data_IF_362075583932
#
_entry.id   IF_362075583932
#
_cell.length_a   1.000
_cell.length_b   1.000
_cell.length_c   1.000
_cell.angle_alpha   90.00
_cell.angle_beta   90.00
_cell.angle_gamma   90.00
#
_symmetry.space_group_name_H-M   'P 1'
#
loop_
_entity.id
_entity.type
_entity.pdbx_description
1 polymer ?
#
# COMPACT_ATOMS: atom_id res chain seq x y z
N UNK A 1 -19.64 -9.19 -31.51
CA UNK A 1 -19.23 -9.97 -30.46
C UNK A 1 -18.05 -9.65 -29.48
N UNK A 2 -18.37 -8.68 -28.71
CA UNK A 2 -18.13 -8.36 -27.61
C UNK A 2 -16.64 -9.33 -26.54
N UNK A 3 -15.51 -9.01 -26.46
CA UNK A 3 -14.79 -10.24 -25.83
C UNK A 3 -15.17 -9.33 -24.47
N UNK A 4 -15.39 -10.30 -23.82
CA UNK A 4 -15.92 -9.99 -22.40
C UNK A 4 -14.60 -10.08 -22.00
N UNK A 5 -14.33 -8.50 -20.80
CA UNK A 5 -12.99 -8.16 -20.36
C UNK A 5 -12.77 -9.42 -19.33
N UNK A 6 -11.45 -9.47 -19.09
CA UNK A 6 -10.86 -10.46 -17.81
C UNK A 6 -11.13 -10.12 -16.77
N UNK A 7 -10.58 -10.98 -16.55
CA UNK A 7 -10.82 -11.25 -14.33
C UNK A 7 -9.96 -9.99 -13.94
N UNK A 8 -10.06 -9.17 -13.49
CA UNK A 8 -8.81 -8.11 -12.98
C UNK A 8 -7.74 -8.96 -12.10
N UNK A 9 -6.33 -8.49 -12.46
CA UNK A 9 -5.57 -9.04 -11.68
C UNK A 9 -5.16 -9.28 -10.74
N UNK A 10 -5.09 -10.25 -9.41
CA UNK A 10 -4.63 -10.10 -8.17
C UNK A 10 -3.18 -9.47 -7.80
N UNK A 11 -3.27 -8.74 -6.88
CA UNK A 11 -1.94 -7.95 -6.59
C UNK A 11 -1.29 -9.28 -4.98
N UNK A 12 -0.32 -9.21 -6.10
CA UNK A 12 0.86 -10.11 -5.17
C UNK A 12 1.29 -9.93 -3.87
N UNK A 13 2.12 -10.57 -2.52
CA UNK A 13 2.71 -10.09 -1.56
C UNK A 13 1.14 -9.35 -0.38
N UNK A 14 1.43 -8.49 0.32
CA UNK A 14 0.61 -7.75 0.83
C UNK A 14 1.25 -6.56 1.67
N UNK A 15 0.23 -5.84 2.14
CA UNK A 15 1.40 -4.62 3.12
C UNK A 15 2.20 -4.45 3.58
N UNK A 16 2.53 -6.02 4.76
CA UNK A 16 3.60 -6.41 5.51
C UNK A 16 4.60 -7.44 4.93
N UNK A 17 3.93 -8.08 3.80
CA UNK A 17 5.04 -8.34 3.18
C UNK A 17 5.10 -8.37 1.85
N UNK A 18 5.87 -7.42 1.40
CA UNK A 18 6.10 -7.43 -0.33
C UNK A 18 6.68 -8.20 -1.01
N UNK A 19 5.78 -8.48 -2.01
CA UNK A 19 6.08 -9.57 -3.07
C UNK A 19 7.64 -9.31 -3.65
N UNK A 20 7.96 -10.56 -4.29
CA UNK A 20 8.90 -10.60 -5.09
C UNK A 20 9.32 -9.94 -6.41
N UNK A 21 10.39 -9.35 -6.76
CA UNK A 21 10.35 -8.48 -7.76
C UNK A 21 9.81 -9.22 -9.11
N UNK A 22 10.11 -10.54 -9.41
CA UNK A 22 9.39 -11.42 -10.46
C UNK A 22 8.27 -11.37 -10.21
N UNK A 23 7.36 -11.44 -9.19
CA UNK A 23 5.60 -11.16 -9.02
C UNK A 23 5.33 -10.29 -9.39
N UNK A 24 5.98 -8.66 -8.48
CA UNK A 24 5.57 -7.45 -8.75
C UNK A 24 5.49 -6.92 -10.43
N UNK A 25 6.45 -7.86 -11.00
CA UNK A 25 6.87 -7.66 -12.49
C UNK A 25 5.72 -8.22 -13.13
N UNK A 26 5.18 -8.89 -13.74
CA UNK A 26 4.29 -10.06 -13.63
C UNK A 26 2.83 -9.48 -13.61
N UNK A 27 2.54 -8.70 -12.66
CA UNK A 27 1.42 -8.19 -11.46
C UNK A 27 1.29 -6.92 -12.79
N UNK A 28 2.55 -6.34 -12.58
CA UNK A 28 2.54 -4.68 -13.32
C UNK A 28 2.00 -5.18 -15.17
N UNK A 29 2.51 -6.03 -15.47
CA UNK A 29 2.02 -6.89 -16.76
C UNK A 29 0.77 -7.25 -17.43
N UNK A 30 0.16 -7.46 -16.22
CA UNK A 30 -1.19 -8.12 -15.96
C UNK A 30 -2.01 -7.36 -16.17
N UNK A 31 -1.36 -5.98 -14.95
CA UNK A 31 -2.49 -4.94 -14.21
C UNK A 31 -2.61 -3.79 -15.84
N UNK A 32 -1.33 -3.13 -16.50
CA UNK A 32 -1.13 -2.94 -17.97
C UNK A 32 -2.30 -3.59 -19.06
N UNK A 33 -2.45 -4.61 -18.84
CA UNK A 33 -3.04 -5.13 -20.32
C UNK A 33 -4.41 -5.10 -19.82
N UNK A 34 -4.72 -5.53 -18.84
CA UNK A 34 -5.97 -5.35 -18.48
C UNK A 34 -6.97 -4.11 -18.21
N UNK A 35 -6.06 -2.75 -17.68
CA UNK A 35 -6.55 -1.69 -18.08
C UNK A 35 -6.67 -1.05 -19.19
N UNK A 36 -5.72 -1.68 -20.28
CA UNK A 36 -6.15 -1.05 -21.74
C UNK A 36 -7.07 -1.66 -22.23
N UNK A 37 -7.65 -3.08 -21.87
CA UNK A 37 -8.17 -3.55 -22.26
C UNK A 37 -9.86 -3.25 -21.58
N UNK A 38 -9.99 -2.84 -20.14
CA UNK A 38 -10.97 -2.01 -19.40
C UNK A 38 -11.50 -0.55 -20.41
N UNK A 39 -10.09 -0.04 -20.85
CA UNK A 39 -10.36 1.44 -21.16
C UNK A 39 -10.66 1.52 -22.78
N UNK A 40 -10.58 -0.12 -23.70
CA UNK A 40 -10.79 0.08 -24.67
C UNK A 40 -12.57 -0.70 -24.75
N UNK A 41 -12.93 -1.49 -23.54
CA UNK A 41 -14.26 -2.22 -23.76
C UNK A 41 -15.17 -0.85 -23.16
N UNK A 42 -14.82 0.25 -22.16
CA UNK A 42 -15.62 1.02 -21.80
C UNK A 42 -15.84 2.51 -22.76
N UNK A 43 -14.69 2.40 -23.67
CA UNK A 43 -14.83 3.45 -24.97
C UNK A 43 -15.81 3.01 -26.30
N UNK A 44 -15.80 1.62 -25.79
CA UNK A 44 -17.01 0.65 -26.70
C UNK A 44 -18.18 1.11 -26.59
N UNK A 45 -18.46 0.91 -25.17
CA UNK A 45 -19.80 0.90 -24.32
C UNK A 45 -20.41 2.45 -24.17
N UNK A 46 -19.03 3.24 -24.69
CA UNK A 46 -19.27 4.99 -24.79
C UNK A 46 -20.34 4.89 -25.98
N UNK A 47 -19.54 4.68 -26.56
CA UNK A 47 -19.94 4.82 -28.28
C UNK A 47 -21.20 4.24 -28.73
N UNK A 48 -21.79 2.68 -27.98
CA UNK A 48 -22.93 2.23 -27.60
C UNK A 48 -24.27 3.06 -27.14
N UNK A 49 -24.03 3.22 -25.89
CA UNK A 49 -24.78 4.91 -25.48
C UNK A 49 -25.01 5.85 -26.08
N UNK A 50 -24.31 6.59 -26.70
CA UNK A 50 -24.59 7.77 -27.49
C UNK A 50 -25.84 7.26 -28.76
N UNK A 51 -25.92 6.41 -29.22
CA UNK A 51 -26.63 5.64 -30.22
C UNK A 51 -27.83 4.61 -29.73
N UNK A 52 -28.07 4.38 -27.99
CA UNK A 52 -29.13 3.81 -27.41
C UNK A 52 -30.25 5.15 -27.40
N UNK A 53 -31.28 4.27 -27.33
CA UNK A 53 -32.57 4.54 -27.19
C UNK A 53 -32.90 5.26 -25.50
N UNK A 54 -32.16 5.05 -24.59
CA UNK A 54 -32.15 5.23 -23.35
C UNK A 54 -31.29 5.39 -22.94
N UNK A 55 -29.90 6.38 -23.63
CA UNK A 55 -28.86 7.10 -22.98
C UNK A 55 -28.59 7.56 -21.61
N UNK A 56 -29.58 8.30 -20.86
CA UNK A 56 -29.59 8.69 -19.92
C UNK A 56 -29.73 7.87 -18.89
N UNK A 57 -30.38 6.36 -18.99
CA UNK A 57 -30.86 5.12 -18.18
C UNK A 57 -29.02 4.55 -17.71
N UNK A 58 -28.15 4.85 -18.72
CA UNK A 58 -26.64 4.45 -18.57
C UNK A 58 -25.79 5.83 -18.44
N UNK A 59 -25.94 7.01 -17.90
CA UNK A 59 -24.80 8.01 -17.61
C UNK A 59 -24.21 8.16 -16.81
N UNK A 60 -24.87 7.31 -15.39
CA UNK A 60 -24.70 7.75 -14.07
C UNK A 60 -23.48 6.29 -13.50
N UNK A 61 -23.58 4.76 -14.26
CA UNK A 61 -22.80 3.97 -14.38
C UNK A 61 -21.57 4.04 -14.95
N UNK A 62 -21.93 4.92 -16.16
CA UNK A 62 -20.95 5.13 -17.36
C UNK A 62 -19.50 5.96 -17.05
N UNK A 63 -20.57 6.90 -16.42
CA UNK A 63 -19.23 8.14 -15.61
C UNK A 63 -18.67 7.79 -14.53
N UNK A 64 -18.98 6.87 -13.09
CA UNK A 64 -18.53 5.96 -12.67
C UNK A 64 -17.67 4.93 -13.23
N UNK A 65 -17.93 4.38 -13.96
CA UNK A 65 -16.70 3.56 -14.43
C UNK A 65 -15.50 4.04 -15.30
N UNK A 66 -15.52 5.51 -15.77
CA UNK A 66 -14.92 6.02 -16.68
C UNK A 66 -14.14 6.69 -15.79
N UNK A 67 -14.56 7.14 -14.73
CA UNK A 67 -13.90 7.88 -13.47
C UNK A 67 -13.08 6.44 -12.52
N UNK A 68 -13.36 5.64 -12.06
CA UNK A 68 -12.52 4.50 -11.38
C UNK A 68 -11.39 4.07 -12.34
N UNK A 69 -12.06 4.45 -13.80
CA UNK A 69 -10.52 3.73 -14.98
C UNK A 69 -9.68 4.76 -15.13
N UNK A 70 -9.94 5.69 -14.52
CA UNK A 70 -9.02 6.82 -14.75
C UNK A 70 -8.29 6.54 -13.54
N UNK A 71 -8.73 6.47 -12.40
CA UNK A 71 -8.04 6.41 -11.04
C UNK A 71 -7.50 5.34 -11.06
N UNK A 72 -7.90 4.10 -11.46
CA UNK A 72 -7.10 3.04 -11.59
C UNK A 72 -6.01 3.17 -12.42
N UNK A 73 -6.15 3.67 -13.98
CA UNK A 73 -5.14 4.02 -14.72
C UNK A 73 -3.69 5.25 -14.16
N UNK A 74 -3.82 6.04 -13.61
CA UNK A 74 -2.88 6.85 -12.76
C UNK A 74 -2.20 6.49 -11.66
N UNK A 75 -2.87 4.94 -10.72
CA UNK A 75 -2.23 4.34 -9.89
C UNK A 75 -1.32 3.40 -10.63
N UNK A 76 -1.91 2.84 -11.59
CA UNK A 76 -1.20 1.77 -12.72
C UNK A 76 0.47 2.21 -13.05
N UNK A 77 0.24 4.10 -13.70
CA UNK A 77 1.18 4.75 -14.26
C UNK A 77 2.28 5.01 -12.94
N UNK A 78 1.80 5.33 -11.54
CA UNK A 78 2.80 5.93 -10.57
C UNK A 78 2.90 4.23 -10.10
N UNK A 79 2.67 2.99 -10.19
CA UNK A 79 3.54 1.58 -10.01
C UNK A 79 4.50 1.51 -11.20
N UNK A 80 3.95 1.66 -12.47
CA UNK A 80 5.12 1.58 -13.69
C UNK A 80 6.31 2.42 -13.31
N UNK A 81 5.93 4.02 -13.08
CA UNK A 81 7.08 4.53 -12.85
C UNK A 81 7.98 4.69 -11.42
N UNK A 82 7.18 3.80 -10.52
CA UNK A 82 8.36 3.86 -9.34
C UNK A 82 8.82 2.69 -9.68
N UNK A 83 8.35 1.60 -10.50
CA UNK A 83 9.34 0.16 -11.01
C UNK A 83 10.54 0.59 -11.74
N UNK A 84 10.37 1.72 -12.81
CA UNK A 84 10.96 2.05 -13.74
C UNK A 84 12.07 3.18 -13.29
N UNK A 85 12.01 3.39 -11.86
CA UNK A 85 13.01 4.62 -11.91
C UNK A 85 14.28 4.19 -11.20
N UNK A 86 14.37 3.00 -11.72
CA UNK A 86 16.19 2.61 -10.98
C UNK A 86 16.32 0.75 -10.51
N UNK A 87 17.22 0.66 -9.65
CA UNK A 87 17.23 -0.62 -8.71
C UNK A 87 16.36 -0.74 -7.32
N UNK A 88 15.29 -1.47 -8.04
CA UNK A 88 14.42 -1.69 -7.09
C UNK A 88 14.90 -2.72 -5.56
N UNK A 89 15.34 -1.68 -4.77
CA UNK A 89 15.38 -2.64 -3.66
C UNK A 89 14.20 -2.36 -2.84
N UNK A 90 14.64 -3.05 -1.12
CA UNK A 90 13.40 -3.16 -0.55
C UNK A 90 12.98 -1.93 0.21
N UNK A 91 13.31 -0.76 -0.22
CA UNK A 91 12.46 0.41 -0.08
C UNK A 91 11.31 0.83 -1.02
N UNK A 92 11.38 0.01 -2.27
CA UNK A 92 10.88 0.75 -3.40
C UNK A 92 9.92 -0.44 -3.66
N UNK A 93 10.03 -2.10 -3.16
CA UNK A 93 9.10 -2.83 -2.70
C UNK A 93 7.77 -2.28 -1.81
N UNK A 94 8.56 -1.85 -0.58
CA UNK A 94 7.93 -1.76 -0.11
C UNK A 94 6.47 -0.59 -0.21
N UNK A 95 7.49 0.49 -1.01
CA UNK A 95 6.50 1.52 -1.71
C UNK A 95 5.35 0.89 -2.69
N UNK A 96 6.10 0.20 -3.73
CA UNK A 96 4.92 -0.39 -4.47
C UNK A 96 4.04 -1.33 -3.52
N UNK A 97 4.49 -2.29 -2.47
CA UNK A 97 3.21 -2.49 -1.52
C UNK A 97 1.91 -1.76 -1.33
N UNK A 98 2.47 -0.56 -0.83
CA UNK A 98 1.61 0.72 -0.57
C UNK A 98 0.78 1.11 -1.26
N UNK A 99 1.61 1.09 -2.38
CA UNK A 99 0.59 1.74 -4.19
C UNK A 99 -0.37 0.52 -4.54
N UNK A 100 -0.33 -0.49 -4.23
CA UNK A 100 -0.71 -1.80 -4.61
C UNK A 100 -2.16 -1.99 -3.62
N UNK A 101 -1.64 -2.52 -1.96
CA UNK A 101 -2.97 -2.37 -1.35
C UNK A 101 -3.48 -1.25 -0.41
N UNK A 102 -3.10 -0.18 -1.14
CA UNK A 102 -3.71 1.40 -0.34
C UNK A 102 -4.74 1.34 -1.12
N UNK A 103 -5.25 2.82 -0.79
CA UNK A 103 -6.69 3.48 -1.09
C UNK A 103 -6.04 4.10 -2.46
N UNK A 104 -6.99 4.39 -3.20
CA UNK A 104 -6.75 5.23 -4.67
C UNK A 104 -6.94 6.58 -4.02
N UNK A 105 -6.00 7.97 -4.52
CA UNK A 105 -6.64 9.03 -4.42
C UNK A 105 -8.25 9.49 -5.48
N UNK A 106 -9.47 9.93 -4.85
CA UNK A 106 -10.05 10.62 -5.52
C UNK A 106 -9.99 11.61 -7.08
N UNK A 107 -10.52 12.47 -7.65
CA UNK A 107 -10.32 13.38 -8.48
C UNK A 107 -9.87 14.41 -8.02
N UNK A 108 -9.87 14.99 -6.51
CA UNK A 108 -9.51 15.58 -5.89
C UNK A 108 -8.20 15.67 -5.36
N UNK A 109 -7.35 14.32 -4.78
CA UNK A 109 -6.62 14.12 -4.37
C UNK A 109 -6.66 13.69 -2.77
N UNK A 110 -7.93 12.95 -2.33
CA UNK A 110 -8.37 12.57 -1.10
C UNK A 110 -8.05 11.53 -1.40
N UNK A 111 -8.08 10.36 -0.68
CA UNK A 111 -8.33 9.13 -0.15
C UNK A 111 -9.58 8.55 -0.49
N UNK A 112 -9.98 7.88 -1.52
CA UNK A 112 -10.85 7.50 -2.17
C UNK A 112 -11.52 6.29 -0.95
N UNK A 113 -12.64 5.83 -1.10
CA UNK A 113 -13.23 4.65 -0.73
C UNK A 113 -12.88 3.25 -0.54
N UNK A 114 -11.85 3.20 -2.01
CA UNK A 114 -11.64 1.69 -2.81
C UNK A 114 -9.79 1.91 -2.65
N UNK A 115 -9.76 0.50 -2.37
CA UNK A 115 -8.46 -0.49 -2.79
C UNK A 115 -8.08 0.07 -4.74
N UNK A 116 -6.65 -0.25 -5.03
CA UNK A 116 -6.72 -0.73 -6.63
C UNK A 116 -7.48 -2.07 -6.99
N UNK A 117 -7.33 -2.79 -5.77
CA UNK A 117 -8.01 -4.27 -6.49
C UNK A 117 -9.65 -4.23 -6.12
N UNK A 118 -10.35 -3.54 -5.29
CA UNK A 118 -11.69 -3.14 -4.93
C UNK A 118 -11.92 -2.30 -6.23
N UNK A 119 -11.43 -1.59 -6.67
CA UNK A 119 -11.72 -0.31 -8.01
C UNK A 119 -11.77 -1.03 -9.14
N UNK A 120 -10.51 -2.02 -9.33
CA UNK A 120 -10.30 -2.78 -10.58
C UNK A 120 -11.56 -4.16 -10.38
N UNK A 121 -12.05 -4.34 -9.36
CA UNK A 121 -13.17 -5.50 -9.40
C UNK A 121 -14.60 -5.02 -9.26
N UNK A 122 -14.81 -3.91 -8.96
CA UNK A 122 -15.90 -2.65 -8.93
C UNK A 122 -15.78 -2.44 -10.67
N UNK A 123 -14.83 -1.93 -11.39
CA UNK A 123 -15.22 -1.26 -12.42
C UNK A 123 -15.04 -2.27 -13.68
N UNK A 124 -14.79 -3.92 -13.44
CA UNK A 124 -15.02 -4.82 -13.96
C UNK A 124 -16.68 -5.11 -14.16
N UNK A 125 -17.36 -5.34 -12.95
CA UNK A 125 -18.67 -5.71 -12.64
C UNK A 125 -19.62 -4.50 -13.58
N UNK A 126 -18.92 -3.51 -14.04
CA UNK A 126 -19.30 -2.43 -13.78
C UNK A 126 -19.40 -2.02 -15.66
N UNK A 127 -18.40 -2.92 -16.25
CA UNK A 127 -18.28 -2.97 -17.57
C UNK A 127 -19.18 -4.06 -17.87
N UNK A 128 -19.19 -5.54 -17.04
CA UNK A 128 -20.06 -6.73 -17.23
C UNK A 128 -21.23 -6.25 -17.21
N UNK A 129 -21.66 -5.45 -16.66
CA UNK A 129 -23.24 -4.80 -16.30
C UNK A 129 -23.96 -4.15 -17.20
N UNK A 130 -23.02 -3.16 -18.34
CA UNK A 130 -23.30 -1.64 -18.92
C UNK A 130 -22.92 -2.50 -20.08
N UNK A 131 -22.41 -3.62 -20.16
CA UNK A 131 -22.54 -4.48 -21.43
C UNK A 131 -23.66 -5.31 -21.54
N UNK A 132 -23.84 -5.79 -20.43
CA UNK A 132 -25.41 -6.47 -20.51
C UNK A 132 -26.57 -6.10 -20.76
N UNK A 133 -26.76 -4.75 -20.31
CA UNK A 133 -27.66 -3.92 -20.43
C UNK A 133 -27.57 -3.35 -21.79
N UNK A 134 -26.96 -2.55 -22.32
CA UNK A 134 -26.59 -2.36 -23.74
C UNK A 134 -27.13 -3.71 -24.83
N UNK A 135 -26.74 -4.88 -24.48
CA UNK A 135 -27.08 -6.20 -25.44
C UNK A 135 -28.56 -5.95 -25.36
N UNK A 136 -29.37 -5.83 -24.29
CA UNK A 136 -30.50 -6.26 -23.65
C UNK A 136 -31.08 -4.77 -24.73
N UNK A 137 -30.76 -3.86 -24.50
CA UNK A 137 -31.66 -2.73 -25.05
C UNK A 137 -31.52 -2.73 -26.81
N UNK A 138 -30.54 -3.38 -27.42
CA UNK A 138 -30.23 -3.73 -28.42
C UNK A 138 -31.31 -4.76 -29.37
N UNK A 139 -31.46 -5.53 -28.06
CA UNK A 139 -32.53 -6.99 -28.27
C UNK A 139 -33.66 -5.99 -28.55
N UNK A 140 -34.22 -5.17 -27.52
CA UNK A 140 -35.50 -4.59 -27.17
C UNK A 140 -36.30 -4.10 -28.67
N UNK A 141 -35.33 -4.14 -29.38
CA UNK A 141 -36.53 -3.96 -30.73
C UNK A 141 -37.19 -5.82 -31.51
N UNK A 142 -36.86 -6.76 -30.71
CA UNK A 142 -37.42 -7.83 -30.85
C UNK A 142 -38.26 -8.34 -29.05
N UNK A 143 -39.79 -7.60 -29.08
CA UNK A 143 -40.41 -8.40 -28.33
C UNK A 143 -40.22 -8.63 -26.61
N UNK A 144 -41.48 -8.33 -25.35
CA UNK A 144 -41.07 -8.22 -24.70
C UNK A 144 -40.67 -9.42 -23.80
N UNK A 145 -40.82 -10.62 -24.26
CA UNK A 145 -39.88 -11.72 -23.69
C UNK A 145 -38.70 -11.75 -23.41
N UNK A 146 -37.92 -10.93 -24.38
CA UNK A 146 -36.16 -11.04 -24.26
C UNK A 146 -35.84 -10.04 -23.52
N UNK A 147 -36.74 -9.03 -22.93
CA UNK A 147 -36.70 -8.08 -22.03
C UNK A 147 -36.71 -8.87 -20.21
N UNK A 148 -37.46 -9.91 -20.48
CA UNK A 148 -37.50 -10.50 -18.98
C UNK A 148 -37.19 -11.18 -18.44
N UNK A 149 -36.19 -12.18 -19.43
CA UNK A 149 -34.59 -12.89 -18.86
C UNK A 149 -33.82 -12.23 -18.47
N UNK A 150 -33.08 -11.12 -18.97
CA UNK A 150 -31.84 -10.13 -18.32
C UNK A 150 -32.61 -9.78 -17.00
N UNK A 151 -34.10 -9.29 -16.87
CA UNK A 151 -34.08 -8.79 -15.71
C UNK A 151 -34.53 -9.97 -14.62
N UNK A 152 -34.74 -11.27 -14.68
CA UNK A 152 -34.71 -12.10 -13.89
C UNK A 152 -33.70 -12.17 -13.44
N UNK A 153 -32.56 -12.42 -14.66
CA UNK A 153 -30.80 -12.94 -13.83
C UNK A 153 -30.55 -11.64 -12.93
N UNK A 154 -30.78 -10.56 -12.99
CA UNK A 154 -30.38 -9.38 -11.80
C UNK A 154 -31.36 -9.62 -10.93
N UNK A 155 -32.42 -10.28 -11.00
CA UNK A 155 -33.11 -10.48 -9.59
C UNK A 155 -32.69 -11.66 -8.77
N UNK A 156 -32.40 -12.96 -9.66
CA UNK A 156 -31.79 -13.92 -9.19
C UNK A 156 -29.92 -13.46 -8.63
N UNK A 157 -29.07 -12.52 -9.03
CA UNK A 157 -28.47 -12.28 -8.83
C UNK A 157 -28.11 -11.39 -7.33
N UNK A 158 -29.43 -9.98 -7.60
CA UNK A 158 -29.82 -9.80 -6.22
C UNK A 158 -29.91 -10.49 -4.98
N UNK A 159 -30.81 -11.55 -5.09
CA UNK A 159 -31.64 -12.63 -4.06
C UNK A 159 -30.22 -13.42 -3.87
N UNK A 160 -29.04 -13.64 -4.46
CA UNK A 160 -27.82 -14.38 -3.56
C UNK A 160 -26.67 -13.59 -3.22
N UNK A 161 -26.71 -12.40 -3.50
CA UNK A 161 -26.21 -11.37 -2.88
C UNK A 161 -26.48 -10.81 -1.75
N UNK A 162 -27.84 -10.45 -1.93
CA UNK A 162 -28.71 -10.09 -0.48
C UNK A 162 -28.50 -11.63 1.02
N UNK A 163 -28.67 -12.93 0.08
CA UNK A 163 -28.34 -13.93 1.14
C UNK A 163 -27.31 -14.06 2.01
N UNK A 164 -26.00 -13.88 1.19
CA UNK A 164 -24.44 -14.11 0.96
C UNK A 164 -24.93 -12.78 2.20
N UNK A 165 -25.28 -11.65 2.16
CA UNK A 165 -25.05 -10.72 2.97
C UNK A 165 -25.82 -10.90 4.59
N UNK A 166 -26.65 -11.52 4.01
CA UNK A 166 -27.97 -11.90 4.93
C UNK A 166 -29.04 -10.12 5.21
N UNK A 167 -28.77 -10.05 4.13
CA UNK A 167 -29.24 -8.42 4.52
C UNK A 167 -30.41 -8.05 2.62
N UNK A 168 -31.36 -7.48 2.78
CA UNK A 168 -32.34 -6.91 2.21
C UNK A 168 -32.85 -7.74 1.02
N UNK A 169 -33.07 -9.10 1.97
CA UNK A 169 -33.75 -10.48 0.93
C UNK A 169 -34.97 -10.25 0.90
N UNK A 170 -35.66 -9.76 1.60
CA UNK A 170 -37.48 -9.17 1.93
C UNK A 170 -37.22 -8.53 0.41
N UNK A 171 -36.71 -7.45 0.12
CA UNK A 171 -36.45 -6.16 -1.12
C UNK A 171 -36.50 -7.04 -2.22
N UNK A 172 -35.35 -7.51 -2.57
CA UNK A 172 -34.95 -8.69 -3.75
C UNK A 172 -36.32 -9.45 -4.10
N UNK A 173 -36.64 -10.19 -2.70
CA UNK A 173 -38.02 -11.30 -2.81
C UNK A 173 -39.01 -10.28 -3.43
N UNK A 174 -39.53 -8.92 -3.02
CA UNK A 174 -40.31 -8.57 -3.63
C UNK A 174 -40.57 -7.64 -4.83
N UNK A 175 -39.13 -7.61 -5.00
CA UNK A 175 -38.91 -7.15 -6.13
C UNK A 175 -39.46 -8.10 -7.30
N UNK A 176 -38.67 -9.58 -7.40
CA UNK A 176 -39.43 -10.80 -8.11
C UNK A 176 -40.75 -11.12 -7.99
N UNK A 177 -41.60 -10.61 -6.86
CA UNK A 177 -42.66 -10.63 -6.55
C UNK A 177 -43.45 -10.26 -7.34
N UNK A 178 -42.91 -8.56 -7.41
CA UNK A 178 -43.49 -7.54 -8.36
C UNK A 178 -43.56 -7.84 -9.89
N UNK A 179 -42.16 -8.40 -10.21
CA UNK A 179 -42.33 -8.85 -11.87
C UNK A 179 -43.44 -9.88 -12.24
N UNK A 180 -43.47 -11.01 -11.00
CA UNK A 180 -44.19 -11.99 -11.51
C UNK A 180 -45.73 -11.71 -11.35
N UNK A 181 -45.88 -10.31 -10.84
CA UNK A 181 -47.48 -9.91 -10.74
C UNK A 181 -47.76 -8.91 -11.91
N UNK A 182 -46.43 -8.24 -12.62
CA UNK A 182 -46.58 -7.12 -13.93
C UNK A 182 -46.62 -8.05 -14.47
N UNK A 183 -46.16 -9.50 -15.08
CA UNK A 183 -46.50 -10.12 -16.05
C UNK A 183 -47.64 -11.02 -16.13
N UNK A 184 -48.38 -11.19 -15.01
CA UNK A 184 -49.70 -11.38 -15.29
C UNK A 184 -50.66 -10.46 -15.55
N UNK A 185 -50.50 -9.17 -15.74
CA UNK A 185 -51.10 -8.12 -16.05
C UNK A 185 -51.44 -7.80 -17.64
N UNK A 186 -52.20 -6.86 -18.09
CA UNK A 186 -51.91 -6.09 -19.42
C UNK A 186 -50.88 -5.57 -19.89
N UNK A 187 -50.69 -5.82 -21.30
CA UNK A 187 -49.62 -5.17 -21.67
C UNK A 187 -49.10 -3.91 -21.22
N UNK A 188 -49.71 -2.63 -20.96
CA UNK A 188 -49.71 -1.12 -20.78
C UNK A 188 -49.26 -1.21 -19.48
N UNK A 189 -49.81 -1.72 -18.72
CA UNK A 189 -49.29 -1.93 -17.14
C UNK A 189 -48.35 -2.69 -17.04
N UNK A 190 -47.89 -3.66 -18.17
CA UNK A 190 -46.87 -4.79 -17.85
C UNK A 190 -45.47 -3.91 -18.12
N UNK A 191 -45.74 -2.90 -19.11
CA UNK A 191 -44.42 -2.01 -19.44
C UNK A 191 -44.17 -0.69 -18.64
N UNK A 192 -44.76 -0.32 -18.37
CA UNK A 192 -44.72 0.73 -17.15
C UNK A 192 -44.01 0.38 -15.71
N UNK A 193 -44.61 -0.88 -15.39
CA UNK A 193 -44.28 -1.96 -13.85
C UNK A 193 -42.62 -2.39 -14.54
N UNK A 194 -42.21 -2.36 -15.57
CA UNK A 194 -41.05 -3.41 -15.98
C UNK A 194 -40.10 -2.31 -15.91
N UNK A 195 -40.66 -1.10 -16.31
CA UNK A 195 -39.43 -0.48 -16.27
C UNK A 195 -38.92 0.33 -14.58
N UNK A 196 -40.09 0.34 -14.12
CA UNK A 196 -39.91 0.74 -12.82
C UNK A 196 -39.13 -0.30 -11.66
N UNK A 197 -39.71 -1.38 -11.74
CA UNK A 197 -38.88 -3.02 -11.45
C UNK A 197 -37.54 -2.92 -12.10
N UNK A 198 -36.92 -2.87 -13.15
CA UNK A 198 -36.29 -2.51 -13.43
C UNK A 198 -34.72 -2.14 -12.87
N UNK A 199 -35.05 -0.46 -13.07
CA UNK A 199 -34.68 0.56 -12.01
C UNK A 199 -34.41 -0.16 -11.03
N UNK A 200 -35.56 -0.42 -9.78
CA UNK A 200 -35.60 -1.11 -8.77
C UNK A 200 -34.52 -2.18 -8.48
N UNK A 201 -34.51 -2.73 -9.17
CA UNK A 201 -33.50 -4.28 -9.22
C UNK A 201 -31.80 -3.88 -9.18
N UNK A 202 -31.80 -3.01 -10.67
CA UNK A 202 -30.61 -2.14 -10.78
C UNK A 202 -29.87 -1.67 -9.49
N UNK A 203 -30.76 -0.69 -8.95
CA UNK A 203 -30.22 -0.05 -7.86
C UNK A 203 -29.86 -0.94 -6.77
N UNK A 204 -30.59 -1.41 -6.48
CA UNK A 204 -30.45 -2.43 -5.53
C UNK A 204 -29.00 -3.48 -5.82
N UNK A 205 -29.14 -3.82 -6.66
CA UNK A 205 -27.98 -4.94 -7.31
C UNK A 205 -26.67 -3.95 -6.80
N UNK A 206 -26.22 -2.79 -7.63
CA UNK A 206 -25.32 -2.16 -7.10
C UNK A 206 -25.23 -1.42 -5.72
N UNK A 207 -25.69 -1.34 -4.76
CA UNK A 207 -25.62 -1.61 -3.37
C UNK A 207 -25.32 -2.65 -3.09
N UNK A 208 -25.56 -4.02 -3.06
CA UNK A 208 -25.40 -4.73 -2.84
C UNK A 208 -23.68 -5.22 -3.22
N UNK A 209 -23.57 -5.19 -3.99
CA UNK A 209 -22.25 -5.38 -5.26
C UNK A 209 -21.47 -4.18 -3.42
N UNK A 210 -21.65 -2.91 -3.27
CA UNK A 210 -20.92 -2.04 -2.61
C UNK A 210 -20.83 -2.46 -1.41
N UNK A 211 -21.69 -3.34 -0.69
CA UNK A 211 -21.84 -3.43 0.79
C UNK A 211 -20.68 -4.92 0.39
N UNK A 212 -20.85 -5.43 -0.47
CA UNK A 212 -20.05 -7.06 -0.57
C UNK A 212 -18.58 -6.76 -0.72
N UNK A 213 -18.57 -5.66 -1.41
CA UNK A 213 -16.50 -4.97 -1.68
C UNK A 213 -16.01 -4.28 -0.10
N UNK A 214 -17.08 -3.82 0.47
CA UNK A 214 -16.98 -2.74 1.76
C UNK A 214 -16.75 -4.17 2.74
N UNK A 215 -17.76 -4.63 2.72
CA UNK A 215 -17.26 -6.05 4.11
C UNK A 215 -15.90 -7.09 3.95
N UNK A 216 -15.74 -7.16 2.17
CA UNK A 216 -14.81 -7.90 1.78
C UNK A 216 -13.35 -7.07 2.92
N UNK A 217 -13.10 -6.12 2.11
CA UNK A 217 -12.35 -5.10 2.04
C UNK A 217 -11.68 -4.74 3.93
N UNK A 218 -12.91 -4.41 4.79
CA UNK A 218 -12.93 -4.52 5.76
C UNK A 218 -12.46 -5.91 6.84
N UNK A 219 -12.72 -6.93 6.34
CA UNK A 219 -12.24 -8.33 7.36
C UNK A 219 -11.26 -8.81 6.45
N UNK A 220 -10.62 -8.06 5.45
CA UNK A 220 -9.09 -8.47 4.65
C UNK A 220 -8.15 -7.60 5.53
N UNK A 221 -8.81 -6.06 6.04
CA UNK A 221 -7.68 -5.42 6.40
C UNK A 221 -8.08 -5.81 7.76
N UNK A 222 -8.45 -5.88 8.48
CA UNK A 222 -8.38 -6.40 10.02
C UNK A 222 -7.77 -7.46 10.33
N UNK A 223 -7.93 -8.75 9.25
CA UNK A 223 -7.20 -9.72 9.25
C UNK A 223 -5.39 -9.50 9.29
N UNK A 224 -5.11 -8.39 8.50
CA UNK A 224 -3.72 -8.32 8.38
C UNK A 224 -3.05 -6.99 9.44
N UNK A 225 -3.97 -6.31 10.12
CA UNK A 225 -3.41 -6.00 11.30
C UNK A 225 -2.97 -6.40 12.25
N UNK A 226 -3.39 -7.51 13.01
CA UNK A 226 -2.66 -8.35 13.76
C UNK A 226 -1.21 -8.69 14.05
N UNK A 227 -0.73 -9.20 12.31
CA UNK A 227 0.71 -9.36 11.82
C UNK A 227 0.95 -8.31 11.79
N UNK A 228 0.90 -7.16 11.35
CA UNK A 228 1.67 -5.77 11.09
C UNK A 228 2.07 -5.43 12.72
N UNK A 229 0.62 -5.52 14.09
CA UNK A 229 0.96 -5.11 15.61
C UNK A 229 2.50 -5.53 15.67
N UNK A 230 2.07 -7.50 15.54
CA UNK A 230 3.12 -8.06 15.84
C UNK A 230 4.52 -7.66 15.56
N UNK A 231 4.84 -7.10 14.28
CA UNK A 231 5.97 -6.79 13.50
C UNK A 231 6.51 -5.34 14.42
N UNK A 232 5.48 -4.69 14.70
CA UNK A 232 5.69 -3.30 15.07
C UNK A 232 6.15 -3.71 16.41
N UNK A 233 5.76 -4.58 17.34
CA UNK A 233 5.87 -5.12 18.85
C UNK A 233 7.41 -5.26 18.61
N UNK A 234 7.94 -6.28 17.89
CA UNK A 234 9.49 -6.70 17.20
C UNK A 234 10.00 -5.89 17.35
N UNK A 235 9.81 -4.78 16.44
CA UNK A 235 10.28 -3.88 15.84
C UNK A 235 10.53 -2.66 17.37
N UNK A 236 10.07 -2.29 17.95
CA UNK A 236 9.88 -1.44 19.26
C UNK A 236 10.92 -2.28 20.25
N UNK A 237 10.72 -3.40 20.40
CA UNK A 237 11.83 -4.47 21.39
C UNK A 237 12.61 -4.53 20.73
N UNK A 238 13.32 -4.23 19.36
CA UNK A 238 15.01 -4.16 19.21
C UNK A 238 14.98 -2.84 19.03
N UNK A 239 14.35 -1.24 19.09
CA UNK A 239 14.95 -0.32 19.36
C UNK A 239 14.97 0.06 20.76
N UNK A 240 13.83 -0.29 21.74
CA UNK A 240 14.41 -0.31 23.48
C UNK A 240 15.78 -0.94 23.44
N UNK A 241 16.20 -1.89 23.23
CA UNK A 241 17.45 -2.95 23.03
C UNK A 241 18.83 -1.45 22.75
N UNK A 242 18.44 -1.28 21.68
CA UNK A 242 19.44 -0.29 20.94
C UNK A 242 19.52 1.55 21.86
N UNK A 243 18.06 1.48 22.17
CA UNK A 243 18.42 2.71 23.09
C UNK A 243 19.02 2.58 24.89
N UNK A 244 19.22 1.11 24.83
CA UNK A 244 19.49 1.21 26.58
C UNK A 244 20.87 0.66 26.22
N UNK A 245 21.73 0.39 24.71
CA UNK A 245 22.68 0.18 24.63
C UNK A 245 23.53 1.36 24.32
N UNK A 246 22.58 2.50 23.74
CA UNK A 246 22.93 4.14 23.29
C UNK A 246 23.11 4.63 24.96
N UNK A 247 22.36 4.38 26.02
CA UNK A 247 22.25 4.85 27.07
C UNK A 247 23.43 4.14 28.09
N UNK A 248 23.84 3.10 28.04
CA UNK A 248 24.96 2.81 28.71
C UNK A 248 26.25 3.04 27.98
N UNK A 249 26.43 3.19 26.80
CA UNK A 249 27.80 3.52 25.92
C UNK A 249 28.20 4.89 25.74
N UNK A 250 26.80 5.68 25.77
CA UNK A 250 26.78 7.11 25.30
C UNK A 250 26.87 7.94 26.22
N UNK A 251 27.94 9.23 26.81
CA UNK A 251 27.72 9.69 27.49
C UNK A 251 26.71 10.66 27.84
N UNK A 252 26.55 11.80 26.52
CA UNK A 252 25.07 12.24 25.92
C UNK A 252 24.39 11.26 25.05
N UNK A 253 23.18 10.53 25.61
CA UNK A 253 22.23 9.89 24.50
C UNK A 253 21.64 10.61 23.99
N UNK A 254 20.77 10.55 23.25
CA UNK A 254 19.49 11.00 22.88
C UNK A 254 18.39 10.91 23.58
N UNK A 255 17.84 12.45 23.90
CA UNK A 255 16.53 12.46 24.95
C UNK A 255 15.24 11.99 24.09
N UNK A 256 15.25 11.37 24.24
CA UNK A 256 13.83 10.62 22.98
C UNK A 256 13.29 9.46 23.50
N UNK A 257 11.97 9.24 23.94
CA UNK A 257 11.53 8.18 23.69
C UNK A 257 11.08 7.38 22.92
N UNK A 258 11.03 5.70 23.66
CA UNK A 258 10.97 5.00 22.52
C UNK A 258 9.02 4.91 22.48
N UNK A 259 8.53 4.56 21.39
CA UNK A 259 7.49 4.90 21.03
C UNK A 259 6.68 3.37 21.67
N UNK A 260 5.33 3.08 22.15
CA UNK A 260 5.02 1.98 23.21
C UNK A 260 4.03 2.10 21.90
N UNK A 261 3.91 0.38 21.48
CA UNK A 261 2.99 0.14 20.47
C UNK A 261 1.91 -0.45 21.29
N UNK A 262 2.19 -0.97 22.68
CA UNK A 262 0.33 -1.00 23.44
C UNK A 262 -0.02 -0.20 23.58
N UNK A 263 0.29 1.32 23.32
CA UNK A 263 -0.78 2.43 23.65
C UNK A 263 -1.51 2.54 22.32
N UNK A 264 -1.50 1.55 21.82
CA UNK A 264 -2.70 1.81 20.05
C UNK A 264 -3.83 1.47 20.37
N UNK A 265 -4.16 0.37 21.76
CA UNK A 265 -5.15 -0.49 22.07
C UNK A 265 -5.70 -1.76 20.99
N UNK A 266 -6.72 -2.06 21.60
CA UNK A 266 -7.08 -3.73 20.54
C UNK A 266 -7.28 -3.16 19.24
N UNK A 267 -7.05 -3.79 18.02
CA UNK A 267 -7.99 -3.83 17.02
C UNK A 267 -9.12 -3.21 16.70
N UNK A 268 -9.87 -2.30 15.62
CA UNK A 268 -11.22 -2.14 15.77
C UNK A 268 -12.21 -3.51 16.13
N UNK A 269 -13.17 -3.82 16.38
CA UNK A 269 -13.87 -4.92 15.84
C UNK A 269 -14.45 -5.21 14.75
N UNK A 270 -14.55 -6.26 13.97
CA UNK A 270 -15.61 -6.27 12.90
C UNK A 270 -16.69 -6.27 12.87
N UNK A 271 -17.86 -6.08 12.32
CA UNK A 271 -19.28 -6.49 12.66
C UNK A 271 -19.41 -8.05 12.36
N UNK A 272 -20.13 -8.36 13.15
CA UNK A 272 -20.68 -10.33 12.56
C UNK A 272 -21.92 -9.99 12.19
N UNK A 273 -21.76 -10.44 10.90
CA UNK A 273 -22.73 -10.56 10.36
C UNK A 273 -24.33 -9.86 10.24
N UNK A 274 -24.69 -10.00 11.32
CA UNK A 274 -26.16 -9.44 11.61
C UNK A 274 -25.98 -7.68 11.87
N UNK A 275 -27.14 -7.04 11.15
CA UNK A 275 -26.93 -6.02 10.70
C UNK A 275 -27.87 -4.93 11.33
N UNK A 276 -26.72 -4.54 11.62
CA UNK A 276 -27.08 -2.66 12.42
C UNK A 276 -26.82 -1.64 10.91
N UNK A 277 -27.49 -1.25 10.24
CA UNK A 277 -27.36 -0.09 9.58
C UNK A 277 -26.06 0.59 9.33
N UNK A 278 -25.21 0.32 8.26
CA UNK A 278 -23.90 1.60 9.03
C UNK A 278 -22.89 1.36 9.70
N UNK A 279 -22.64 -0.28 10.16
CA UNK A 279 -21.73 -0.90 10.92
C UNK A 279 -20.73 -0.93 10.47
N UNK A 280 -20.58 -1.82 9.28
CA UNK A 280 -19.44 -1.94 8.49
C UNK A 280 -18.78 -0.41 7.86
N UNK A 281 -19.38 0.58 7.58
CA UNK A 281 -19.07 1.90 7.17
C UNK A 281 -18.09 2.54 8.38
N UNK A 282 -18.82 2.57 9.95
CA UNK A 282 -18.48 2.67 11.07
C UNK A 282 -17.11 1.62 11.74
N UNK A 283 -17.11 0.48 10.86
CA UNK A 283 -15.68 -0.59 11.04
C UNK A 283 -14.89 -0.09 10.56
N UNK A 284 -14.99 0.60 8.88
CA UNK A 284 -14.46 1.16 7.73
C UNK A 284 -13.21 2.37 8.57
N UNK A 285 -14.52 2.90 8.82
CA UNK A 285 -13.49 4.27 9.43
C UNK A 285 -12.72 4.25 10.65
N UNK A 286 -13.32 2.94 11.54
CA UNK A 286 -12.56 2.95 12.75
C UNK A 286 -11.37 2.22 12.08
N UNK A 287 -11.30 1.63 11.54
CA UNK A 287 -9.99 0.60 10.91
C UNK A 287 -8.93 1.47 10.33
N UNK A 288 -9.14 2.74 9.39
CA UNK A 288 -8.53 3.59 8.81
C UNK A 288 -8.24 4.56 9.75
N UNK A 289 -8.75 4.85 10.60
CA UNK A 289 -8.45 5.48 12.30
C UNK A 289 -7.00 4.94 12.77
N UNK A 290 -7.16 3.66 12.98
CA UNK A 290 -6.04 2.99 13.46
C UNK A 290 -5.31 2.38 12.65
N UNK A 291 -5.29 2.12 11.71
CA UNK A 291 -3.86 2.24 10.60
C UNK A 291 -3.28 3.67 10.30
N UNK A 292 -3.99 4.68 10.52
CA UNK A 292 -3.17 6.01 10.40
C UNK A 292 -2.29 5.74 11.87
N UNK A 293 -2.59 6.09 13.09
CA UNK A 293 -2.07 5.96 14.10
C UNK A 293 -0.95 4.40 14.32
N UNK A 294 -1.27 3.64 13.74
CA UNK A 294 0.20 2.34 13.93
C UNK A 294 0.91 3.07 12.38
N UNK A 295 0.99 3.67 11.63
CA UNK A 295 2.00 4.43 10.58
C UNK A 295 2.57 5.86 11.51
N UNK A 296 1.76 6.40 12.15
CA UNK A 296 2.71 7.45 12.27
C UNK A 296 3.37 6.56 13.96
N UNK A 297 3.43 5.36 14.95
CA UNK A 297 3.80 4.55 15.52
C UNK A 297 5.34 3.77 14.89
N UNK A 298 4.60 3.67 13.87
CA UNK A 298 6.05 2.89 12.69
C UNK A 298 7.07 3.98 12.45
N UNK A 299 6.41 4.93 12.17
CA UNK A 299 7.38 6.19 11.99
C UNK A 299 8.46 6.66 12.91
N UNK A 300 7.73 7.08 14.12
CA UNK A 300 8.04 7.43 15.00
C UNK A 300 9.50 6.40 15.98
N UNK A 301 8.88 5.18 15.58
CA UNK A 301 9.98 4.06 15.78
C UNK A 301 10.67 3.93 15.23
N UNK A 302 11.02 3.97 13.79
CA UNK A 302 11.71 4.05 13.09
C UNK A 302 12.91 5.51 12.93
N UNK A 303 12.75 6.36 13.50
CA UNK A 303 13.23 7.78 13.91
C UNK A 303 13.51 7.70 15.06
N UNK A 304 13.12 7.17 16.05
CA UNK A 304 13.95 6.42 17.40
C UNK A 304 15.11 5.43 17.07
N UNK A 305 14.98 4.70 16.53
CA UNK A 305 16.13 3.86 16.26
C UNK A 305 16.95 4.43 15.14
N UNK A 306 16.56 5.27 14.38
CA UNK A 306 18.10 5.59 13.94
C UNK A 306 18.75 6.96 14.72
N UNK A 307 17.78 7.45 15.88
CA UNK A 307 18.47 8.68 16.38
C UNK A 307 19.49 7.73 17.67
N UNK A 308 18.88 6.61 17.94
CA UNK A 308 19.68 5.51 19.08
C UNK A 308 20.86 4.81 18.27
N UNK A 309 20.85 4.61 17.19
CA UNK A 309 21.68 4.05 16.79
C UNK A 309 22.94 5.17 16.01
N UNK A 310 22.65 6.10 15.64
CA UNK A 310 23.23 7.21 14.85
C UNK A 310 25.10 7.15 15.81
N UNK A 311 24.74 7.36 17.08
CA UNK A 311 25.92 7.83 18.08
C UNK A 311 26.64 6.33 18.14
N UNK A 312 26.04 5.28 18.13
CA UNK A 312 26.86 4.04 18.34
C UNK A 312 27.63 3.34 16.96
N UNK A 313 26.96 3.92 15.96
CA UNK A 313 27.91 3.85 14.83
C UNK A 313 28.71 4.71 14.80
N UNK A 314 28.50 5.68 15.27
CA UNK A 314 29.80 6.93 15.12
C UNK A 314 30.79 7.04 15.88
N UNK A 315 30.95 5.82 17.05
CA UNK A 315 31.36 5.40 18.13
C UNK A 315 32.59 4.21 17.32
N UNK A 316 31.64 3.37 16.37
CA UNK A 316 32.42 2.65 15.90
C UNK A 316 33.45 2.91 14.70
N UNK A 317 32.76 4.12 13.70
CA UNK A 317 33.55 4.22 12.49
C UNK A 317 34.88 5.45 13.58
N UNK A 318 34.73 5.93 14.61
CA UNK A 318 36.16 6.75 14.86
C UNK A 318 36.69 5.47 15.38
N UNK A 319 36.65 4.33 16.29
CA UNK A 319 37.66 3.50 16.45
C UNK A 319 37.72 3.16 15.18
N UNK A 320 37.28 2.54 14.14
CA UNK A 320 37.69 1.98 12.60
C UNK A 320 38.93 2.91 12.15
N UNK A 321 38.64 4.19 12.51
CA UNK A 321 39.61 5.65 11.66
C UNK A 321 40.90 5.24 12.96
N UNK A 322 40.62 5.50 14.42
CA UNK A 322 42.05 5.72 14.86
C UNK A 322 42.80 4.65 14.76
N UNK A 323 42.48 3.13 14.20
CA UNK A 323 43.43 2.05 14.03
C UNK A 323 44.07 2.12 12.62
N UNK A 324 42.92 2.58 11.56
CA UNK A 324 43.30 3.26 10.78
C UNK A 324 44.63 4.15 10.31
N UNK A 325 44.59 4.95 11.45
CA UNK A 325 45.48 6.26 11.25
C UNK A 325 46.55 5.14 12.00
N UNK A 326 46.98 4.53 13.07
CA UNK A 326 47.82 4.36 13.75
C UNK A 326 48.52 2.54 12.48
N UNK A 327 47.79 1.69 11.89
CA UNK A 327 48.41 1.16 10.82
C UNK A 327 48.74 2.18 9.75
N UNK A 328 48.83 2.85 9.54
CA UNK A 328 49.19 3.83 8.87
C UNK A 328 50.87 4.70 8.91
N UNK A 329 50.81 5.33 10.56
CA UNK A 329 51.78 5.08 11.32
C UNK A 329 53.17 4.00 11.21
N UNK A 330 52.13 3.04 11.63
CA UNK A 330 53.05 1.60 11.72
C UNK A 330 53.73 1.72 10.05
N UNK A 331 52.86 1.30 9.24
CA UNK A 331 53.97 1.53 7.71
C UNK A 331 54.89 2.19 7.08
N UNK A 332 54.46 3.46 7.90
CA UNK A 332 55.68 4.28 7.64
C UNK A 332 56.74 4.81 8.91
N UNK A 333 56.83 3.43 10.10
CA UNK A 333 57.72 3.13 10.94
C UNK A 333 57.70 4.33 11.96
N UNK A 334 56.62 4.73 12.07
CA UNK A 334 56.17 6.03 13.47
C UNK A 334 55.54 5.27 14.37
N UNK A 335 55.63 4.20 14.53
CA UNK A 335 54.67 3.08 15.30
C UNK A 335 55.52 3.61 17.21
N UNK A 336 56.92 3.95 17.38
CA UNK A 336 57.24 4.07 18.47
C UNK A 336 57.55 5.27 18.36
N UNK A 337 57.26 6.58 18.04
CA UNK A 337 57.22 8.27 18.12
C UNK A 337 56.63 7.81 19.34
N UNK A 338 56.56 8.51 20.29
CA UNK A 338 55.98 9.17 21.89
C UNK A 338 54.90 10.09 21.82
N UNK A 339 54.77 11.00 20.84
CA UNK A 339 53.41 11.80 20.85
C UNK A 339 52.40 11.41 19.97
N UNK A 340 52.57 10.46 19.19
CA UNK A 340 51.24 9.26 18.16
C UNK A 340 51.33 8.87 19.15
N UNK A 341 52.06 7.96 19.56
CA UNK A 341 51.50 7.04 20.98
C UNK A 341 50.53 7.37 22.14
N UNK A 342 51.36 8.33 22.76
CA UNK A 342 50.29 8.91 23.77
C UNK A 342 48.83 9.51 22.32
N UNK A 343 48.52 10.49 22.16
CA UNK A 343 47.44 10.86 20.80
C UNK A 343 46.63 9.59 20.93
N UNK A 344 47.34 8.49 19.90
CA UNK A 344 46.26 7.05 20.27
C UNK A 344 45.45 6.91 21.24
N UNK A 345 46.47 6.77 22.01
CA UNK A 345 45.95 5.92 23.94
C UNK A 345 45.46 6.76 24.69
N UNK A 346 44.99 8.31 24.35
CA UNK A 346 43.79 9.16 24.83
C UNK A 346 42.38 8.85 23.75
N UNK A 347 43.03 8.44 22.56
CA UNK A 347 42.01 8.67 21.70
C UNK A 347 41.33 7.26 21.77
N UNK A 348 41.88 6.26 21.91
CA UNK A 348 41.84 4.90 22.89
C UNK A 348 41.01 4.93 23.63
N UNK A 349 41.41 5.57 24.92
CA UNK A 349 40.76 5.37 26.47
C UNK A 349 39.19 6.15 25.81
N UNK A 350 39.02 7.24 25.74
CA UNK A 350 38.06 7.86 25.61
C UNK A 350 37.10 6.71 24.61
N UNK A 351 37.34 6.38 23.71
CA UNK A 351 36.36 5.97 22.45
C UNK A 351 36.14 4.31 23.04
N UNK A 352 36.88 3.43 24.19
CA UNK A 352 36.62 2.29 24.91
C UNK A 352 36.33 2.27 25.81
N UNK A 353 36.28 3.34 26.77
CA UNK A 353 35.22 3.65 27.95
C UNK A 353 33.77 4.36 27.73
N UNK A 354 32.98 3.29 29.06
CA UNK A 354 31.50 3.52 28.88
C UNK A 354 31.27 4.35 30.28
N UNK A 355 30.40 5.34 30.28
CA UNK A 355 30.08 5.81 29.04
C UNK A 355 30.83 6.76 27.93
N UNK A 356 30.99 6.89 26.60
CA UNK A 356 32.02 7.15 25.84
C UNK A 356 31.15 9.02 25.45
N UNK A 357 32.27 9.91 25.42
CA UNK A 357 31.81 11.35 24.80
C UNK A 357 32.15 11.43 23.43
N UNK A 358 31.04 11.09 22.86
CA UNK A 358 31.56 11.31 21.56
C UNK A 358 32.12 12.39 20.23
N UNK A 359 31.50 14.02 21.53
CA UNK A 359 32.58 14.66 20.35
C UNK A 359 33.79 14.94 21.22
N UNK A 360 34.01 14.40 22.27
CA UNK A 360 35.58 14.82 22.61
C UNK A 360 36.54 13.51 21.53
N UNK A 361 35.91 12.40 21.90
CA UNK A 361 36.71 11.17 21.14
C UNK A 361 37.17 11.84 19.89
N UNK A 362 36.02 12.52 18.81
CA UNK A 362 35.73 12.79 17.64
C UNK A 362 37.13 13.64 17.63
N UNK A 363 37.26 14.65 18.55
CA UNK A 363 38.25 15.66 18.34
C UNK A 363 39.55 14.83 18.54
N UNK A 364 40.06 14.29 19.23
CA UNK A 364 40.96 13.21 19.94
C UNK A 364 41.13 12.22 18.55
N UNK A 365 40.54 11.45 17.86
CA UNK A 365 40.72 11.13 17.02
C UNK A 365 41.06 11.91 15.31
N UNK A 366 40.39 13.04 15.36
CA UNK A 366 41.31 13.96 14.15
C UNK A 366 42.57 14.67 14.62
N UNK A 367 42.62 14.76 15.82
CA UNK A 367 44.02 15.77 15.95
C UNK A 367 45.21 14.23 15.91
N UNK A 368 44.81 12.97 16.28
CA UNK A 368 45.73 12.07 16.00
C UNK A 368 46.15 11.59 14.62
N UNK A 369 44.59 11.95 13.90
CA UNK A 369 45.10 11.96 12.48
C UNK A 369 45.38 12.86 11.27
N UNK A 370 45.17 14.07 11.87
CA UNK A 370 46.35 15.30 11.48
C UNK A 370 47.67 14.75 11.80
N UNK A 371 48.14 15.00 13.27
CA UNK A 371 49.42 14.29 13.18
C UNK A 371 50.23 13.27 12.68
N UNK A 372 49.32 12.52 12.26
CA UNK A 372 50.17 10.91 11.87
C UNK A 372 50.17 11.08 10.18
N UNK A 373 49.17 11.61 9.83
CA UNK A 373 49.69 13.00 8.30
C UNK A 373 50.74 13.96 8.06
N UNK A 374 51.02 14.75 9.36
CA UNK A 374 51.97 15.41 8.99
C UNK A 374 53.30 14.53 9.29
N UNK A 375 53.32 13.86 10.16
CA UNK A 375 54.57 13.15 10.35
C UNK A 375 55.15 12.22 9.13
N UNK A 376 54.00 11.49 8.66
CA UNK A 376 54.20 10.82 7.48
C UNK A 376 54.52 11.75 6.37
N UNK A 377 54.06 12.66 5.83
CA UNK A 377 54.21 13.91 4.93
C UNK A 377 55.44 14.56 5.03
N UNK A 378 56.57 14.17 6.33
CA UNK A 378 57.75 15.08 6.75
C UNK A 378 58.47 13.64 6.26
N UNK A 379 58.50 12.79 5.98
CA UNK A 379 59.10 11.70 5.59
C UNK A 379 59.99 11.74 4.37
N UNK A 380 61.16 11.96 4.08
CA UNK A 380 61.20 12.10 2.33
C UNK A 380 61.44 10.94 2.10
N UNK A 381 60.97 11.18 0.89
CA UNK A 381 61.27 10.15 -0.09
C UNK A 381 62.24 9.38 -0.30
N UNK A 382 62.50 8.32 0.48
CA UNK A 382 63.84 7.35 0.20
C UNK A 382 63.96 7.66 -1.17
N UNK A 383 64.63 7.95 -1.96
CA UNK A 383 65.51 7.49 -3.32
C UNK A 383 65.42 6.25 -3.63
N UNK A 384 65.42 5.65 -4.47
CA UNK A 384 66.18 4.02 -4.76
C UNK A 384 67.10 4.40 -5.31
N UNK A 385 68.32 3.52 -4.72
CA UNK A 385 69.71 3.63 -4.92
C UNK A 385 69.78 2.67 -6.23
N UNK A 386 69.89 3.37 -7.12
CA UNK A 386 69.92 2.07 -8.45
C UNK A 386 71.76 1.87 -8.25
N UNK A 387 71.78 0.91 -7.60
CA UNK A 387 73.22 0.32 -7.94
C UNK A 387 73.42 0.08 -9.18
N UNK A 388 74.38 0.91 -9.37
CA UNK A 388 74.88 0.94 -11.28
C UNK A 388 75.97 -0.40 -10.44
N UNK A 389 76.04 -1.37 -11.98
CA UNK A 389 76.87 -2.47 -12.16
C UNK A 389 78.26 -2.32 -12.48
#
# INVERSE_FOLDING_TARGET
>A
MTVALASPPTPPGSLTSPASPRDVLHYLDELRRWRDDLRSALDALDRRTQVASTADAFTADLTLALSLSESIGRRTDELITTWDSGRVGDKELAHLAQLMWGRLPDALGNPSAFSLSEATTLAAALEARLAARLDADTIAGSGAADRIAPLRETLVRCHDLATTLERRVDEANALADQLETALASDGKTLAAEFGRIADAAELLERDLIKETALRASVSRDAATLGDRIAQLTTTAAAVRETAQRCREKIADPPRLGVPDVEALGPVPPVPDGADVPGSWTAARAALDAYQARLQQAAAALAEAGRRFAAPLAERAELRGLAQAYRAKAAAAGLIEDPGLDAQFTAARAELWRAPCDIAAARGLVETYGHAVQVAVGAIPATEPQVETP
#
